data_IF_439189008717
#
_entry.id   IF_439189008717
#
_cell.length_a   1.000
_cell.length_b   1.000
_cell.length_c   1.000
_cell.angle_alpha   90.00
_cell.angle_beta   90.00
_cell.angle_gamma   90.00
#
_symmetry.space_group_name_H-M   'P 1'
#
loop_
_entity.id
_entity.type
_entity.pdbx_description
1 polymer ?
#
# COMPACT_ATOMS: atom_id res chain seq x y z
N UNK A 1 13.76 -3.22 0.02
CA UNK A 1 13.87 -3.14 -0.99
C UNK A 1 12.29 -3.95 -1.73
N UNK A 2 11.38 -2.77 -2.87
CA UNK A 2 10.29 -3.55 -3.17
C UNK A 2 10.30 -3.29 -4.88
N UNK A 3 9.73 -4.18 -5.54
CA UNK A 3 9.87 -3.68 -7.18
C UNK A 3 8.48 -4.42 -7.25
N UNK A 4 8.31 -4.24 -8.36
CA UNK A 4 7.13 -5.22 -9.70
C UNK A 4 7.49 -5.72 -10.93
N UNK A 5 7.34 -6.90 -11.26
CA UNK A 5 8.14 -7.25 -12.22
C UNK A 5 6.80 -8.52 -12.82
N UNK A 6 7.23 -9.31 -14.17
CA UNK A 6 6.36 -10.17 -14.73
C UNK A 6 6.85 -11.72 -15.16
N UNK A 7 7.39 -12.32 -13.91
CA UNK A 7 8.49 -13.40 -14.29
C UNK A 7 7.37 -14.25 -14.14
N UNK A 8 5.93 -14.82 -13.76
CA UNK A 8 5.23 -15.54 -14.00
C UNK A 8 4.07 -16.21 -15.11
N UNK A 9 3.20 -14.97 -14.91
CA UNK A 9 1.92 -15.00 -16.10
C UNK A 9 2.10 -13.80 -16.92
N UNK A 10 3.33 -13.07 -17.19
CA UNK A 10 3.02 -11.84 -17.97
C UNK A 10 2.21 -11.03 -17.37
N UNK A 11 1.47 -10.75 -16.35
CA UNK A 11 1.09 -9.31 -15.54
C UNK A 11 2.51 -9.20 -14.34
N UNK A 12 2.21 -7.94 -13.94
CA UNK A 12 2.68 -7.67 -12.99
C UNK A 12 2.83 -7.91 -11.54
N UNK A 13 3.35 -9.00 -10.79
CA UNK A 13 3.66 -9.20 -9.34
C UNK A 13 4.01 -7.79 -8.73
N UNK A 14 3.98 -7.88 -7.03
CA UNK A 14 4.96 -7.61 -6.48
C UNK A 14 5.98 -8.39 -5.52
N UNK A 15 7.10 -7.99 -5.84
CA UNK A 15 8.24 -8.46 -4.90
C UNK A 15 9.29 -7.67 -3.88
N UNK A 16 9.94 -8.15 -3.15
CA UNK A 16 10.46 -8.07 -2.30
C UNK A 16 11.75 -8.45 -1.50
N UNK A 17 13.07 -7.77 -1.11
CA UNK A 17 14.27 -8.20 -0.42
C UNK A 17 14.55 -7.55 -0.24
N UNK A 18 15.17 -7.83 1.35
CA UNK A 18 15.92 -7.64 2.52
C UNK A 18 17.46 -7.72 2.26
N UNK A 19 18.33 -6.22 2.20
CA UNK A 19 19.40 -6.33 1.83
C UNK A 19 20.43 -5.54 2.90
N UNK A 20 21.30 -6.11 3.52
CA UNK A 20 22.29 -6.12 4.72
C UNK A 20 22.63 -4.51 4.58
N UNK A 21 23.57 -4.15 5.26
CA UNK A 21 24.40 -2.69 4.74
C UNK A 21 25.73 -3.06 4.21
N UNK A 22 26.16 -4.25 4.22
CA UNK A 22 27.04 -5.06 3.82
C UNK A 22 26.47 -5.32 1.89
N UNK A 23 25.38 -5.18 1.79
CA UNK A 23 25.09 -5.52 0.55
C UNK A 23 24.07 -7.16 -0.15
N UNK A 24 24.44 -7.65 1.37
CA UNK A 24 24.10 -8.97 1.08
C UNK A 24 22.70 -9.61 0.90
N UNK A 25 22.12 -10.27 0.41
CA UNK A 25 20.41 -10.16 -0.38
C UNK A 25 20.05 -11.96 1.22
N UNK A 26 19.49 -11.23 2.04
CA UNK A 26 18.69 -12.14 3.65
C UNK A 26 17.76 -13.00 3.09
N UNK A 27 17.00 -12.19 2.29
CA UNK A 27 15.80 -13.68 2.06
C UNK A 27 15.78 -14.48 0.67
N UNK A 28 14.70 -15.03 -0.08
CA UNK A 28 14.95 -15.70 -0.51
C UNK A 28 15.35 -14.89 -2.23
N UNK A 29 16.58 -16.08 -2.64
CA UNK A 29 17.11 -15.82 -4.24
C UNK A 29 16.20 -15.03 -4.86
N UNK A 30 16.10 -13.92 -5.58
CA UNK A 30 15.60 -12.63 -6.43
C UNK A 30 13.68 -12.56 -5.68
N UNK A 31 13.80 -12.45 -4.72
CA UNK A 31 13.00 -11.51 -3.14
C UNK A 31 12.03 -13.13 -3.42
N UNK A 32 11.15 -12.33 -2.11
CA UNK A 32 9.88 -13.07 -1.92
C UNK A 32 8.92 -12.36 -2.29
N UNK A 33 7.48 -13.07 -2.97
CA UNK A 33 6.08 -12.35 -3.58
C UNK A 33 5.50 -11.89 -2.32
N UNK A 34 5.28 -10.72 -2.71
CA UNK A 34 3.94 -10.24 -1.75
C UNK A 34 2.95 -10.12 -2.20
N UNK A 35 2.52 -9.85 -3.32
CA UNK A 35 1.14 -10.25 -3.75
C UNK A 35 1.68 -11.33 -5.47
N UNK A 36 0.75 -12.16 -6.03
CA UNK A 36 1.05 -12.57 -7.16
C UNK A 36 -0.55 -13.09 -7.41
N UNK A 37 -0.88 -12.36 -8.00
CA UNK A 37 -2.59 -12.95 -8.68
C UNK A 37 -2.35 -12.66 -9.99
N UNK A 38 -2.88 -13.20 -10.63
CA UNK A 38 -2.75 -13.07 -12.62
C UNK A 38 -3.55 -11.42 -12.62
N UNK A 39 -3.21 -10.44 -11.81
CA UNK A 39 -3.83 -8.96 -12.13
C UNK A 39 -2.90 -8.09 -12.20
N UNK A 40 -3.17 -6.88 -12.41
CA UNK A 40 -1.93 -5.95 -12.80
C UNK A 40 -1.98 -5.07 -11.53
N UNK A 41 -0.79 -5.25 -11.04
CA UNK A 41 -0.33 -4.54 -9.72
C UNK A 41 1.30 -3.70 -10.11
N UNK A 42 0.97 -2.07 -9.72
CA UNK A 42 2.39 -1.66 -9.63
C UNK A 42 2.46 -0.81 -8.88
N UNK A 43 3.36 0.52 -8.57
CA UNK A 43 3.40 1.30 -8.48
C UNK A 43 4.07 1.56 -6.64
N UNK A 44 4.46 0.41 -6.41
CA UNK A 44 4.54 -0.06 -5.08
C UNK A 44 5.40 1.04 -4.45
N UNK A 45 5.12 1.27 -3.10
CA UNK A 45 5.60 1.96 -2.20
C UNK A 45 5.97 1.07 -0.75
N UNK A 46 7.17 1.54 -0.29
CA UNK A 46 8.02 0.56 1.31
C UNK A 46 8.33 1.68 2.54
N UNK A 47 7.89 0.95 3.45
CA UNK A 47 8.20 1.82 4.95
C UNK A 47 8.67 0.98 5.46
N UNK A 48 9.69 0.76 6.29
CA UNK A 48 10.26 -0.15 7.79
C UNK A 48 9.62 0.21 8.51
N UNK A 49 9.25 -1.16 8.97
CA UNK A 49 8.22 -1.54 10.14
C UNK A 49 9.27 -1.25 11.28
N UNK A 50 10.61 -0.83 11.37
CA UNK A 50 11.77 -0.83 12.77
C UNK A 50 11.91 -2.28 13.17
N UNK A 51 11.34 -3.35 13.09
CA UNK A 51 11.87 -4.70 13.41
C UNK A 51 12.14 -5.85 12.35
N UNK A 52 12.91 -4.76 11.49
CA UNK A 52 13.63 -5.60 10.48
C UNK A 52 12.58 -6.00 9.28
N UNK A 53 11.26 -5.86 9.32
CA UNK A 53 10.11 -6.36 8.31
C UNK A 53 10.04 -4.90 7.37
N UNK A 54 8.57 -4.95 7.24
CA UNK A 54 8.18 -3.99 5.99
C UNK A 54 6.56 -3.58 5.66
N UNK A 55 6.09 -3.07 6.18
CA UNK A 55 4.72 -2.24 4.97
C UNK A 55 5.51 -1.79 3.81
N UNK A 56 4.72 -2.85 2.67
CA UNK A 56 4.59 -2.57 1.27
C UNK A 56 2.66 -2.41 0.78
N UNK A 57 2.98 -1.37 0.52
CA UNK A 57 1.55 -0.75 -0.68
C UNK A 57 1.72 -0.90 -1.84
N UNK A 58 0.68 -1.11 -2.69
CA UNK A 58 0.62 -0.95 -4.29
C UNK A 58 -0.29 -0.26 -4.98
N UNK A 59 -0.39 -0.77 -6.21
CA UNK A 59 -2.14 -0.54 -6.84
C UNK A 59 -2.18 -1.33 -7.43
N UNK A 60 -3.69 -1.80 -7.22
CA UNK A 60 -3.95 -2.81 -8.02
C UNK A 60 -4.84 -2.91 -8.94
N UNK A 61 -5.11 -3.40 -10.02
CA UNK A 61 -6.46 -3.46 -11.00
C UNK A 61 -7.58 -4.11 -10.79
N UNK A 62 -8.85 -3.35 -10.07
CA UNK A 62 -9.81 -4.17 -10.38
C UNK A 62 -10.52 -4.85 -11.41
N UNK A 63 -10.89 -5.84 -12.40
CA UNK A 63 -11.14 -5.81 -13.64
C UNK A 63 -12.42 -6.04 -13.74
N UNK A 64 -12.98 -6.38 -12.71
CA UNK A 64 -14.64 -6.51 -11.85
C UNK A 64 -15.42 -5.50 -12.27
N UNK A 65 -14.96 -4.38 -11.90
CA UNK A 65 -15.22 -2.70 -11.71
C UNK A 65 -14.35 -1.63 -12.35
N UNK A 66 -13.47 -2.09 -12.82
CA UNK A 66 -12.65 -1.20 -13.74
C UNK A 66 -11.94 0.06 -13.78
N UNK A 67 -11.47 -0.25 -12.08
CA UNK A 67 -10.13 0.89 -11.60
C UNK A 67 -9.46 0.28 -10.55
N UNK A 68 -8.44 1.07 -10.11
CA UNK A 68 -7.29 1.08 -9.49
C UNK A 68 -7.70 1.14 -8.36
N UNK A 69 -7.27 -0.33 -6.87
CA UNK A 69 -7.25 0.32 -5.65
C UNK A 69 -6.00 0.25 -4.98
N UNK A 70 -5.85 0.62 -3.51
CA UNK A 70 -4.84 0.38 -3.05
C UNK A 70 -4.63 -0.81 -1.92
N UNK A 71 -3.80 -1.72 -2.31
CA UNK A 71 -3.36 -2.65 -1.55
C UNK A 71 -2.60 -3.01 -0.74
N UNK A 72 -2.50 -3.40 0.46
CA UNK A 72 -1.07 -3.32 1.45
C UNK A 72 -0.85 -5.10 1.76
N UNK A 73 0.66 -4.67 2.05
CA UNK A 73 0.91 -6.31 2.65
C UNK A 73 2.16 -5.75 4.00
N UNK A 74 2.00 -6.37 5.03
CA UNK A 74 3.59 -5.93 6.21
C UNK A 74 3.91 -7.85 6.17
N UNK A 75 5.00 -7.73 5.89
CA UNK A 75 5.81 -8.86 5.94
C UNK A 75 6.99 -8.65 7.37
N UNK A 76 7.54 -9.61 7.58
CA UNK A 76 8.77 -9.71 8.50
C UNK A 76 10.02 -9.70 8.57
N UNK A 77 10.85 -9.42 9.43
CA UNK A 77 12.02 -9.97 9.59
C UNK A 77 12.79 -10.79 8.21
N UNK A 78 12.21 -12.17 8.14
CA UNK A 78 12.04 -13.42 7.51
C UNK A 78 11.61 -12.92 5.83
N UNK A 79 10.84 -12.11 5.73
CA UNK A 79 10.12 -12.11 4.77
C UNK A 79 8.72 -12.82 4.63
N UNK A 80 8.02 -13.63 5.86
CA UNK A 80 7.08 -13.80 5.73
C UNK A 80 5.71 -12.81 5.95
N UNK A 81 4.49 -13.48 5.18
CA UNK A 81 3.53 -11.90 5.07
C UNK A 81 2.51 -12.16 6.49
N UNK A 82 2.33 -10.97 7.19
CA UNK A 82 1.73 -11.01 8.14
C UNK A 82 0.14 -10.59 8.01
N UNK A 83 -0.12 -10.32 7.01
CA UNK A 83 -1.78 -10.47 6.78
C UNK A 83 -2.22 -11.44 5.96
N UNK A 84 -3.37 -10.82 5.13
CA UNK A 84 -4.17 -12.01 4.32
C UNK A 84 -2.97 -12.13 3.47
N UNK A 85 -2.97 -13.79 2.67
CA UNK A 85 -1.93 -14.01 1.59
C UNK A 85 -1.57 -13.28 0.32
N UNK A 86 -2.63 -12.57 -0.12
CA UNK A 86 -2.75 -11.63 -1.15
C UNK A 86 -2.69 -10.20 -0.65
N UNK A 87 -2.38 -9.83 0.74
CA UNK A 87 -2.58 -8.50 0.89
C UNK A 87 -3.61 -8.13 1.39
N UNK A 88 -3.88 -6.86 1.61
CA UNK A 88 -5.93 -6.19 2.03
C UNK A 88 -5.39 -4.98 1.75
N UNK A 89 -6.96 -4.64 1.17
CA UNK A 89 -7.39 -2.85 0.60
C UNK A 89 -6.95 -2.37 1.71
N UNK A 90 -6.91 -0.93 1.26
CA UNK A 90 -6.95 0.23 2.18
C UNK A 90 -7.90 0.76 2.52
N UNK A 91 -9.46 0.30 1.80
CA UNK A 91 -10.51 0.95 2.28
C UNK A 91 -11.79 -0.58 1.77
N UNK A 92 -12.83 -0.58 2.28
CA UNK A 92 -13.79 -1.52 2.17
C UNK A 92 -13.69 -1.67 0.76
N UNK A 93 -13.56 -2.78 0.10
CA UNK A 93 -14.36 -2.72 -1.26
C UNK A 93 -15.58 -3.08 -1.53
N UNK A 94 -16.42 -3.18 -2.80
CA UNK A 94 -17.21 -3.37 -3.19
C UNK A 94 -19.08 -2.61 -2.41
N UNK A 95 -18.36 -1.59 -2.08
CA UNK A 95 -19.65 -0.75 -1.84
C UNK A 95 -20.11 0.54 -3.49
N UNK A 96 -21.08 0.03 -3.80
CA UNK A 96 -21.28 1.40 -4.61
C UNK A 96 -21.05 2.72 -4.78
N UNK A 97 -20.75 3.10 -3.66
CA UNK A 97 -20.10 4.43 -3.09
C UNK A 97 -18.49 4.53 -2.96
N UNK A 98 -18.08 3.43 -3.46
CA UNK A 98 -16.55 3.49 -2.98
C UNK A 98 -16.29 3.18 -4.37
N UNK A 99 -16.41 4.08 -5.47
CA UNK A 99 -16.11 3.14 -6.58
C UNK A 99 -15.05 4.36 -7.50
N UNK A 100 -14.39 4.47 -8.62
CA UNK A 100 -13.17 5.12 -9.25
C UNK A 100 -11.40 5.40 -8.63
N UNK A 101 -11.14 5.62 -9.29
CA UNK A 101 -9.64 4.73 -9.12
C UNK A 101 -8.91 6.00 -8.19
N UNK A 102 -7.82 5.09 -7.47
CA UNK A 102 -7.35 5.11 -5.69
C UNK A 102 -6.13 5.04 -6.26
N UNK A 103 -5.12 6.11 -6.37
CA UNK A 103 -4.07 6.04 -7.03
C UNK A 103 -2.69 6.95 -6.45
N UNK A 104 -1.51 6.77 -6.45
CA UNK A 104 -0.08 7.60 -6.39
C UNK A 104 -0.52 7.68 -4.63
N UNK A 105 -0.26 6.65 -3.86
CA UNK A 105 0.22 6.06 -2.69
C UNK A 105 1.35 6.33 -2.20
N UNK A 106 1.52 6.82 -1.10
CA UNK A 106 2.80 7.20 -0.13
C UNK A 106 2.08 6.43 1.01
N UNK A 107 3.76 5.86 2.22
CA UNK A 107 3.23 5.62 3.10
C UNK A 107 4.62 6.06 4.42
N UNK A 108 3.89 6.00 5.34
CA UNK A 108 4.75 6.76 6.88
C UNK A 108 4.82 5.98 8.23
N UNK A 109 5.66 5.08 8.29
CA UNK A 109 5.60 4.68 9.51
C UNK A 109 5.02 5.31 10.79
N UNK A 110 3.89 5.00 11.46
CA UNK A 110 3.72 5.34 12.77
C UNK A 110 4.31 5.89 14.14
N UNK A 111 5.49 5.15 14.47
CA UNK A 111 6.27 4.71 15.13
C UNK A 111 6.11 4.44 16.06
N UNK A 112 4.47 4.29 16.23
CA UNK A 112 4.25 2.93 17.47
C UNK A 112 3.73 1.24 16.79
N UNK A 113 4.31 0.64 15.68
CA UNK A 113 4.67 -0.67 14.67
C UNK A 113 3.61 -0.15 13.95
N UNK A 114 2.56 0.58 13.47
CA UNK A 114 1.42 0.59 12.47
C UNK A 114 2.29 1.84 11.31
N UNK A 115 1.16 1.83 10.60
CA UNK A 115 1.21 2.43 9.20
C UNK A 115 0.60 3.58 8.63
N UNK A 116 0.75 5.20 8.48
CA UNK A 116 -0.10 6.12 7.66
C UNK A 116 -0.11 5.59 6.37
N UNK A 117 -0.76 5.72 5.12
CA UNK A 117 -1.17 5.44 4.13
C UNK A 117 -1.88 6.69 3.26
N UNK A 118 -1.53 7.17 2.38
CA UNK A 118 -2.36 8.47 1.87
C UNK A 118 -2.10 8.44 0.48
N UNK A 119 -3.52 8.49 -0.19
CA UNK A 119 -3.74 8.50 -1.73
C UNK A 119 -4.31 9.82 -2.18
N UNK A 120 -4.47 9.48 -3.59
CA UNK A 120 -5.52 10.42 -4.42
C UNK A 120 -6.60 9.30 -4.61
N UNK A 121 -7.94 9.21 -4.72
CA UNK A 121 -9.15 9.17 -4.39
C UNK A 121 -10.38 9.72 -5.87
N UNK A 122 -10.16 9.02 -6.82
CA UNK A 122 -11.49 9.24 -7.73
C UNK A 122 -13.30 9.35 -7.18
N UNK A 123 -13.92 9.03 -5.86
CA UNK A 123 -14.67 8.24 -5.46
C UNK A 123 -15.33 9.21 -5.94
N UNK A 124 -15.31 10.27 -5.89
CA UNK A 124 -16.78 11.67 -6.66
C UNK A 124 -16.73 11.60 -8.05
N UNK A 125 -16.19 10.24 -9.01
CA UNK A 125 -15.84 11.08 -10.25
C UNK A 125 -15.93 12.15 -10.78
N UNK A 126 -15.62 13.30 -10.40
CA UNK A 126 -15.25 14.74 -11.00
C UNK A 126 -13.93 14.88 -10.98
N UNK A 127 -13.21 14.94 -9.36
CA UNK A 127 -11.83 15.42 -9.21
C UNK A 127 -11.55 14.40 -8.54
N UNK A 128 -9.91 14.71 -8.17
CA UNK A 128 -9.11 13.73 -7.40
C UNK A 128 -9.09 14.58 -6.29
N UNK A 129 -9.58 14.01 -5.03
CA UNK A 129 -9.24 14.09 -3.36
C UNK A 129 -8.02 13.48 -2.41
N UNK A 130 -7.48 13.63 -1.55
CA UNK A 130 -6.63 13.14 -0.96
C UNK A 130 -7.37 12.45 0.28
N UNK A 131 -7.14 11.42 0.64
CA UNK A 131 -7.88 10.68 1.73
C UNK A 131 -6.45 9.73 2.47
N UNK A 132 -6.58 9.28 3.30
CA UNK A 132 -5.96 8.49 3.72
C UNK A 132 -6.59 7.47 5.07
N UNK A 133 -5.58 6.11 5.82
CA UNK A 133 -5.93 5.57 6.16
C UNK A 133 -4.64 4.93 7.64
N UNK A 134 -5.23 4.71 8.51
CA UNK A 134 -3.88 4.28 9.35
C UNK A 134 -4.47 3.19 9.82
N UNK A 135 -3.43 2.03 9.58
CA UNK A 135 -3.45 0.40 10.55
C UNK A 135 -2.65 0.40 11.40
N UNK A 136 -2.70 -0.64 12.41
CA UNK A 136 -1.73 -1.19 12.98
C UNK A 136 -1.25 -2.45 12.68
N UNK A 137 -0.43 -2.99 13.24
CA UNK A 137 0.74 -3.98 13.29
C UNK A 137 -0.16 -5.09 12.47
N UNK A 138 -1.10 -5.20 12.57
CA UNK A 138 -2.22 -6.56 12.43
C UNK A 138 -3.18 -6.44 11.19
N UNK A 139 -3.20 -4.76 10.68
CA UNK A 139 -3.57 -5.26 9.44
C UNK A 139 -5.30 -4.19 9.87
N UNK A 140 -5.90 -3.83 11.10
CA UNK A 140 -6.71 -3.59 11.13
C UNK A 140 -6.66 -1.74 10.97
N UNK A 141 -8.13 -1.31 10.09
CA UNK A 141 -7.85 -0.04 10.07
C UNK A 141 -8.15 0.73 11.16
N UNK A 142 -7.92 1.32 11.59
CA UNK A 142 -7.63 2.52 12.80
C UNK A 142 -8.88 3.71 13.20
N UNK A 143 -9.39 4.12 11.30
CA UNK A 143 -9.64 5.03 10.80
C UNK A 143 -11.21 4.65 10.71
N UNK A 144 -11.57 5.07 9.59
CA UNK A 144 -13.15 4.90 9.33
C UNK A 144 -12.67 3.78 7.82
N UNK A 145 -14.29 2.98 7.92
CA UNK A 145 -13.59 1.57 6.70
C UNK A 145 -13.40 1.91 5.47
N UNK A 146 -13.63 3.28 5.30
CA UNK A 146 -13.22 4.10 3.54
C UNK A 146 -12.38 5.07 3.85
N UNK A 147 -11.68 5.11 4.39
CA UNK A 147 -10.55 6.18 4.85
C UNK A 147 -10.95 7.58 5.46
N UNK A 148 -10.58 8.44 5.62
CA UNK A 148 -10.38 9.44 5.72
C UNK A 148 -10.34 10.92 5.19
N UNK A 149 -11.32 12.00 4.54
CA UNK A 149 -11.00 12.75 3.58
C UNK A 149 -9.79 14.01 4.47
N UNK A 150 -8.51 14.17 4.00
CA UNK A 150 -7.65 14.77 4.31
C UNK A 150 -7.83 16.26 3.59
N UNK A 151 -8.07 16.09 1.87
CA UNK A 151 -8.68 17.11 1.30
C UNK A 151 -9.46 16.86 0.23
N UNK A 152 -10.62 17.40 0.57
CA UNK A 152 -12.14 17.08 -0.45
C UNK A 152 -12.13 18.64 -0.90
N UNK A 153 -11.51 19.71 -1.53
CA UNK A 153 -12.07 21.39 -1.89
C UNK A 153 -12.34 20.70 -3.56
N UNK A 154 -12.79 21.68 -3.78
CA UNK A 154 -13.62 21.54 -5.25
C UNK A 154 -12.12 21.68 -6.30
N UNK A 155 -12.13 20.81 -7.18
CA UNK A 155 -11.08 20.87 -8.49
C UNK A 155 -10.06 20.05 -7.75
N UNK A 156 -8.97 19.40 -8.63
CA UNK A 156 -8.13 18.08 -8.08
C UNK A 156 -7.51 18.58 -7.33
N UNK A 157 -7.33 17.02 -6.32
CA UNK A 157 -5.51 17.50 -5.43
C UNK A 157 -4.59 16.41 -5.71
N UNK A 158 -3.56 16.56 -6.05
CA UNK A 158 -2.57 15.82 -6.43
C UNK A 158 -1.37 15.47 -5.43
N UNK A 159 -0.69 14.57 -6.28
CA UNK A 159 0.93 14.14 -5.20
C UNK A 159 0.85 14.48 -3.92
N UNK A 160 -0.12 13.22 -3.41
CA UNK A 160 0.28 14.03 -1.66
C UNK A 160 1.90 13.08 -1.22
N UNK A 161 1.98 13.88 -0.21
CA UNK A 161 3.32 13.60 0.69
C UNK A 161 2.93 13.35 1.97
N UNK A 162 3.66 12.61 2.64
CA UNK A 162 3.21 12.21 4.25
C UNK A 162 4.77 12.43 5.02
N UNK A 163 5.36 12.81 5.97
CA UNK A 163 6.46 13.09 6.69
C UNK A 163 5.53 13.13 8.53
N UNK A 164 6.56 12.03 8.74
CA UNK A 164 6.31 12.02 10.31
C UNK A 164 6.45 13.05 11.33
N UNK A 165 5.71 13.79 12.08
CA UNK A 165 5.83 14.72 12.53
C UNK A 165 6.78 14.71 14.30
N UNK A 166 8.17 15.26 13.84
CA UNK A 166 8.89 15.40 14.86
C UNK A 166 8.98 15.52 15.88
N UNK A 167 8.02 16.48 16.36
CA UNK A 167 7.53 17.23 18.04
C UNK A 167 6.83 16.21 18.72
N UNK A 168 6.58 15.01 18.49
CA UNK A 168 5.19 13.80 19.27
C UNK A 168 6.20 12.80 19.39
N UNK A 169 6.99 12.60 19.73
CA UNK A 169 8.23 11.61 20.15
C UNK A 169 7.98 11.38 21.66
#
# INVERSE_FOLDING_TARGET
VAWSDRRNDGERDIYAQRVSANGEVLWTTNGVPIASKSIREHNEKIASDDNGGAYIFWEQYDSLFGYWDIWGQHIDANGQRLWDLNGIPAVTLGSSTIVGDKLNVKLQKDGQGGVFVVWQDFRNLLDHDIFAQHFNALGSRLWSEYGVAVCSATGTQNNPKIDPDSVHN
#
